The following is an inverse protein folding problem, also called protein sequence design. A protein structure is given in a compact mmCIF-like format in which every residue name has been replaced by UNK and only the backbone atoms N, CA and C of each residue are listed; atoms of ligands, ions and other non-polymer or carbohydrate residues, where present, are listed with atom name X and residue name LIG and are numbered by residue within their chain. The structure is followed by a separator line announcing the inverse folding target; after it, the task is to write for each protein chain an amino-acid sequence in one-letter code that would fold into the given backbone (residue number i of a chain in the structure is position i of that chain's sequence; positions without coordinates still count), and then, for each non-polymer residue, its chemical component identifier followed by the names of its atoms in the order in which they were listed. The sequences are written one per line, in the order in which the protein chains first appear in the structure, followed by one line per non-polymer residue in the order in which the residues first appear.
data_IF_380925630372
#
_entry.id   IF_380925630372
#
_cell.length_a   1.000
_cell.length_b   1.000
_cell.length_c   1.000
_cell.angle_alpha   90.00
_cell.angle_beta   90.00
_cell.angle_gamma   90.00
#
_symmetry.space_group_name_H-M   'P 1'
#
loop_
_entity.id
_entity.type
_entity.pdbx_description
1 polymer ?
#
# COMPACT_ATOMS: atom_id res chain seq x y z
N UNK A 1 -4.75 12.34 6.53
CA UNK A 1 -5.43 12.05 5.02
C UNK A 1 -5.75 10.90 4.51
N UNK A 2 -6.77 11.01 4.04
CA UNK A 2 -7.58 9.98 3.89
C UNK A 2 -7.18 8.88 2.82
N UNK A 3 -7.13 7.57 3.23
CA UNK A 3 -6.46 6.34 2.56
C UNK A 3 -6.26 6.13 1.30
N UNK A 4 -8.05 6.25 1.02
CA UNK A 4 -8.81 6.27 -0.26
C UNK A 4 -8.29 7.33 -1.27
N UNK A 5 -7.59 8.51 -0.76
CA UNK A 5 -7.02 9.75 -1.69
C UNK A 5 -5.70 9.24 -2.03
N UNK A 6 -5.04 8.17 -0.81
CA UNK A 6 -3.71 8.58 -1.45
C UNK A 6 -3.27 8.00 -2.64
N UNK A 7 -2.39 8.73 -3.06
CA UNK A 7 -1.42 8.07 -4.73
C UNK A 7 -0.17 8.62 -5.16
N UNK A 8 0.65 7.64 -5.76
CA UNK A 8 2.02 8.00 -5.88
C UNK A 8 3.06 7.80 -4.74
N UNK A 9 3.87 8.40 -4.59
CA UNK A 9 4.88 8.59 -3.79
C UNK A 9 4.64 8.91 -2.16
N UNK A 10 2.97 9.39 -1.90
CA UNK A 10 2.73 9.19 -0.37
C UNK A 10 2.54 7.96 -0.36
N UNK A 11 1.16 7.31 -1.43
CA UNK A 11 0.64 5.93 -1.13
C UNK A 11 1.76 4.78 -1.13
N UNK A 12 2.78 4.77 -1.90
CA UNK A 12 4.18 3.81 -1.62
C UNK A 12 5.14 4.42 -0.28
N UNK A 13 5.00 5.32 -0.10
CA UNK A 13 5.73 5.42 1.54
C UNK A 13 4.93 5.45 2.45
N UNK A 14 3.26 4.98 2.45
CA UNK A 14 2.72 4.49 3.58
C UNK A 14 2.85 2.81 3.61
N UNK A 15 3.03 2.31 2.17
CA UNK A 15 3.19 0.68 1.73
C UNK A 15 4.37 0.54 2.42
N UNK A 16 5.52 1.33 2.36
CA UNK A 16 7.06 0.55 2.70
C UNK A 16 6.76 0.88 4.55
N UNK A 17 5.82 1.84 4.92
CA UNK A 17 5.65 1.47 6.93
C UNK A 17 5.27 0.19 6.97
N UNK A 18 3.92 -0.01 5.92
CA UNK A 18 3.11 -0.87 6.87
C UNK A 18 4.05 -2.59 6.25
N UNK A 19 5.40 -2.41 5.13
CA UNK A 19 5.90 -3.56 5.41
C UNK A 19 7.31 -3.69 6.46
N UNK A 20 7.53 -2.21 6.67
CA UNK A 20 8.32 -2.35 7.79
C UNK A 20 10.08 -1.92 6.85
N UNK A 21 9.70 -1.41 5.91
CA UNK A 21 11.30 -1.23 5.60
C UNK A 21 11.68 0.36 5.96
N UNK A 22 13.09 0.33 6.54
CA UNK A 22 13.57 1.09 6.79
C UNK A 22 14.08 2.21 5.89
N UNK A 23 13.67 3.26 6.86
CA UNK A 23 14.34 4.96 6.29
C UNK A 23 13.23 5.08 5.10
N UNK A 24 11.69 4.93 4.98
CA UNK A 24 10.89 5.17 3.89
C UNK A 24 11.05 6.86 4.15
N UNK A 25 11.39 7.24 2.32
CA UNK A 25 11.04 8.98 2.14
C UNK A 25 10.19 8.78 0.88
N UNK A 26 9.49 10.28 0.53
CA UNK A 26 8.90 10.49 -0.38
C UNK A 26 8.70 11.87 -0.63
N UNK A 27 9.17 12.38 -2.38
CA UNK A 27 9.34 13.40 -2.55
C UNK A 27 8.83 13.31 -4.00
N UNK A 28 8.56 14.84 -4.40
CA UNK A 28 8.73 14.72 -6.12
C UNK A 28 8.69 13.87 -7.09
N UNK A 29 10.04 13.00 -6.41
CA UNK A 29 10.70 12.48 -7.61
C UNK A 29 10.33 10.57 -7.06
N UNK A 30 9.76 10.58 -5.82
CA UNK A 30 9.10 9.17 -5.89
C UNK A 30 9.45 9.19 -4.44
N UNK A 31 9.11 7.68 -3.79
CA UNK A 31 9.01 6.85 -3.07
C UNK A 31 10.87 6.09 -2.71
N UNK A 32 11.17 6.14 -1.84
CA UNK A 32 12.75 5.28 -1.72
C UNK A 32 12.87 4.89 -0.36
N UNK A 33 13.08 3.28 -0.03
CA UNK A 33 13.00 2.81 1.12
C UNK A 33 14.20 1.85 1.55
N UNK A 34 14.82 1.18 2.19
CA UNK A 34 15.54 0.75 2.65
C UNK A 34 14.55 -0.96 2.65
N UNK A 35 14.60 -1.88 1.91
CA UNK A 35 13.97 -3.37 2.09
C UNK A 35 14.56 -4.29 2.95
N UNK A 36 16.15 -4.51 3.21
CA UNK A 36 16.60 -5.34 2.99
C UNK A 36 17.50 -4.67 4.67
N UNK A 37 17.35 -5.49 5.55
CA UNK A 37 18.04 -4.49 6.93
C UNK A 37 19.72 -4.32 6.72
N UNK A 38 20.38 -3.44 6.85
CA UNK A 38 21.62 -2.74 6.59
C UNK A 38 21.57 -2.85 4.70
N UNK A 39 20.77 -2.98 4.00
CA UNK A 39 20.50 -2.20 2.94
C UNK A 39 20.89 -0.68 2.33
N UNK A 40 20.75 -0.47 1.05
CA UNK A 40 21.39 0.86 0.73
C UNK A 40 19.22 1.17 0.25
N UNK A 41 19.15 2.88 0.35
CA UNK A 41 17.82 3.05 -0.13
C UNK A 41 17.57 2.74 -1.62
N UNK A 42 16.76 2.07 -1.99
CA UNK A 42 16.34 2.36 -3.76
C UNK A 42 14.83 2.70 -3.54
N UNK A 43 14.76 3.22 -5.15
CA UNK A 43 13.15 3.30 -5.60
C UNK A 43 12.16 2.36 -4.78
N UNK A 44 11.14 2.57 -4.69
CA UNK A 44 10.15 1.70 -4.22
C UNK A 44 8.62 2.12 -4.98
N UNK A 45 8.07 1.72 -5.75
CA UNK A 45 6.71 2.29 -6.70
C UNK A 45 5.84 1.29 -6.66
N UNK A 46 5.31 0.75 -5.59
CA UNK A 46 4.35 -0.44 -5.16
C UNK A 46 3.21 0.00 -6.31
N UNK A 47 2.89 1.00 -6.48
CA UNK A 47 1.39 1.48 -6.58
C UNK A 47 1.28 1.78 -8.36
N UNK A 48 2.95 1.54 -8.64
CA UNK A 48 2.66 2.15 -10.20
C UNK A 48 3.67 0.67 -10.69
N UNK A 49 5.06 0.48 -10.43
CA UNK A 49 5.62 -0.12 -10.94
C UNK A 49 4.95 -2.22 -10.45
N UNK A 50 4.65 -3.01 -11.48
CA UNK A 50 4.66 -4.22 -11.65
C UNK A 50 5.57 -5.06 -10.63
N UNK A 51 6.77 -4.27 -10.83
CA UNK A 51 7.91 -5.49 -10.13
C UNK A 51 8.05 -5.18 -8.57
N UNK A 52 8.07 -4.15 -7.99
CA UNK A 52 7.51 -4.11 -6.64
C UNK A 52 6.27 -4.59 -5.86
N UNK A 53 5.17 -3.91 -6.90
CA UNK A 53 3.86 -4.31 -6.43
C UNK A 53 3.23 -5.74 -6.82
N UNK A 54 3.65 -6.29 -7.60
CA UNK A 54 3.15 -7.76 -7.79
C UNK A 54 3.63 -8.83 -7.10
N UNK A 55 5.12 -8.53 -6.52
CA UNK A 55 5.22 -9.72 -5.71
C UNK A 55 4.21 -9.06 -4.17
N UNK A 56 3.98 -7.88 -3.72
CA UNK A 56 3.31 -7.92 -2.39
C UNK A 56 2.15 -8.50 -2.71
N UNK A 57 1.30 -8.33 -3.95
CA UNK A 57 0.04 -8.59 -4.09
C UNK A 57 -0.15 -10.21 -3.58
N UNK A 58 0.75 -10.89 -4.78
CA UNK A 58 1.02 -12.42 -4.63
C UNK A 58 1.61 -13.09 -3.25
N UNK A 59 1.96 -12.66 -2.33
CA UNK A 59 2.32 -12.75 -1.09
C UNK A 59 1.58 -12.48 0.03
N UNK A 60 0.88 -11.09 0.01
CA UNK A 60 -0.26 -10.61 1.11
C UNK A 60 -1.93 -11.64 0.54
N UNK A 61 -2.56 -11.54 1.66
CA UNK A 61 -3.84 -12.39 1.62
C UNK A 61 -4.95 -11.56 0.56
N UNK A 62 -4.87 -11.49 -0.55
CA UNK A 62 -5.91 -10.19 -1.30
C UNK A 62 -6.46 -11.73 -1.38
N UNK A 63 -7.84 -11.59 -1.59
CA UNK A 63 -9.16 -12.56 -1.99
C UNK A 63 -9.28 -12.33 -2.86
N UNK A 64 -9.21 -11.03 -3.54
CA UNK A 64 -10.52 -10.87 -4.85
C UNK A 64 -9.38 -9.64 -5.38
N UNK A 65 -9.56 -9.20 -6.43
CA UNK A 65 -9.68 -8.31 -7.78
C UNK A 65 -11.01 -7.89 -8.68
N UNK A 66 -11.65 -6.68 -8.20
CA UNK A 66 -12.56 -6.92 -8.75
C UNK A 66 -12.87 -5.52 -10.28
N UNK A 67 -13.55 -5.84 -11.12
CA UNK A 67 -13.63 -4.50 -12.59
C UNK A 67 -14.65 -5.10 -13.22
N UNK A 68 -15.54 -3.95 -12.88
CA UNK A 68 -17.08 -4.03 -13.38
C UNK A 68 -16.84 -4.17 -14.85
N UNK A 69 -17.16 -5.55 -15.63
CA UNK A 69 -17.45 -5.39 -17.09
C UNK A 69 -16.05 -5.46 -17.73
N UNK A 70 -14.91 -5.72 -17.01
CA UNK A 70 -13.95 -4.81 -17.40
C UNK A 70 -13.43 -4.03 -17.52
N UNK A 71 -13.90 -2.90 -17.01
CA UNK A 71 -13.80 -1.06 -17.52
C UNK A 71 -13.84 -0.55 -16.17
N UNK A 72 -13.24 0.51 -16.09
CA UNK A 72 -13.31 1.95 -14.62
C UNK A 72 -12.56 1.34 -13.91
N UNK A 73 -12.93 1.61 -12.65
CA UNK A 73 -12.21 1.40 -11.29
C UNK A 73 -12.15 0.01 -10.80
N UNK A 74 -10.84 -0.72 -10.01
CA UNK A 74 -10.41 -1.84 -9.27
C UNK A 74 -11.17 -1.55 -8.03
N UNK A 75 -11.25 -2.59 -7.66
CA UNK A 75 -11.90 -2.97 -6.09
C UNK A 75 -10.83 -4.17 -5.87
N UNK A 76 -10.22 -3.86 -4.40
CA UNK A 76 -8.98 -5.12 -4.10
C UNK A 76 -9.82 -5.86 -2.24
N UNK A 77 -9.54 -6.45 -2.50
CA UNK A 77 -10.45 -7.47 -1.13
C UNK A 77 -8.88 -7.81 -0.42
N UNK A 78 -8.36 -7.80 0.44
CA UNK A 78 -7.89 -8.60 1.72
C UNK A 78 -8.43 -8.70 2.61
N UNK A 79 -7.72 -10.38 3.25
CA UNK A 79 -8.34 -10.53 4.31
C UNK A 79 -7.08 -10.82 5.64
N UNK A 80 -7.69 -10.21 6.19
CA UNK A 80 -6.40 -10.46 8.01
C UNK A 80 -7.07 -10.87 9.28
N UNK A 81 -6.41 -11.68 9.90
CA UNK A 81 -7.16 -11.65 11.06
C UNK A 81 -6.58 -10.43 12.40
N UNK A 82 -7.95 -11.02 12.89
CA UNK A 82 -8.02 -9.28 14.12
C UNK A 82 -8.04 -9.95 15.12
N UNK A 83 -7.23 -10.08 16.32
CA UNK A 83 -6.90 -11.01 17.22
C UNK A 83 -8.58 -10.57 18.28
N UNK A 84 -8.63 -9.16 18.23
CA UNK A 84 -9.58 -9.17 19.27
C UNK A 84 -11.30 -9.55 18.79
N UNK A 85 -11.72 -9.92 17.12
CA UNK A 85 -12.96 -10.29 16.87
C UNK A 85 -13.23 -11.64 16.50
N UNK A 86 -11.94 -12.36 16.81
CA UNK A 86 -12.15 -14.35 16.85
C UNK A 86 -12.46 -14.46 14.87
N UNK A 87 -12.37 -13.57 13.95
CA UNK A 87 -12.88 -13.15 13.08
C UNK A 87 -12.13 -13.08 11.77
N UNK A 88 -12.28 -13.66 10.85
CA UNK A 88 -11.29 -12.34 9.97
C UNK A 88 -11.97 -11.39 9.28
N UNK A 89 -11.86 -10.15 9.45
CA UNK A 89 -11.58 -9.20 8.55
C UNK A 89 -11.86 -8.79 7.32
N UNK A 90 -12.58 -8.35 6.61
CA UNK A 90 -12.08 -7.73 4.94
C UNK A 90 -12.16 -6.54 5.06
N UNK A 91 -10.75 -5.62 4.31
CA UNK A 91 -10.48 -4.72 4.51
C UNK A 91 -10.66 -4.74 2.65
N UNK A 92 -10.95 -2.94 2.47
CA UNK A 92 -11.26 -3.11 0.87
C UNK A 92 -11.44 -1.80 0.21
N UNK A 93 -10.58 -1.53 -0.44
CA UNK A 93 -10.03 -0.06 -1.02
C UNK A 93 -10.46 -0.13 -2.83
N UNK A 94 -10.60 1.22 -3.38
CA UNK A 94 -10.79 1.14 -4.78
C UNK A 94 -9.25 1.73 -5.20
N UNK A 95 -9.34 1.84 -6.34
CA UNK A 95 -8.63 2.64 -7.41
C UNK A 95 -8.42 2.65 -8.63
N UNK A 96 -7.95 3.65 -9.46
CA UNK A 96 -8.21 3.62 -10.62
C UNK A 96 -7.34 2.41 -11.17
N UNK A 97 -5.89 1.95 -11.15
CA UNK A 97 -5.74 0.76 -11.47
C UNK A 97 -5.76 -0.44 -10.33
N UNK A 98 -5.18 -1.48 -10.71
CA UNK A 98 -4.91 -2.75 -9.59
C UNK A 98 -4.07 -2.81 -8.59
N UNK A 99 -2.67 -1.99 -8.87
CA UNK A 99 -1.67 -1.55 -7.95
C UNK A 99 -1.92 -0.53 -6.87
N UNK A 100 -3.33 0.65 -7.36
CA UNK A 100 -3.27 1.29 -6.47
C UNK A 100 -4.51 0.62 -5.46
N UNK A 101 -5.77 -0.04 -6.08
CA UNK A 101 -6.65 -0.65 -4.98
C UNK A 101 -5.68 -1.63 -3.88
N UNK A 102 -5.13 -2.32 -4.81
CA UNK A 102 -3.74 -3.35 -3.82
C UNK A 102 -3.57 -2.37 -2.46
N UNK A 103 -2.92 -1.55 -2.72
CA UNK A 103 -2.16 -0.68 -2.24
C UNK A 103 -2.43 0.50 -1.04
N UNK A 104 -3.54 0.43 -1.33
CA UNK A 104 -4.37 0.90 -0.33
C UNK A 104 -5.29 0.05 0.45
N UNK A 105 -5.54 -0.83 -0.19
CA UNK A 105 -6.06 -1.76 1.05
C UNK A 105 -5.33 -2.59 1.78
N UNK A 106 -4.05 -2.53 1.63
CA UNK A 106 -2.78 -2.47 2.33
C UNK A 106 -2.63 -1.54 3.50
N UNK A 107 -2.49 -0.56 2.95
CA UNK A 107 -2.36 0.58 4.01
C UNK A 107 -3.53 0.75 4.94
N UNK A 108 -4.65 0.60 4.60
CA UNK A 108 -6.33 0.82 5.39
C UNK A 108 -6.08 -0.55 6.13
N UNK A 109 -5.42 -1.84 5.88
CA UNK A 109 -5.62 -3.02 6.63
C UNK A 109 -4.42 -2.62 7.77
N UNK A 110 -3.82 -1.66 7.68
CA UNK A 110 -2.95 -1.55 8.44
C UNK A 110 -2.88 -0.46 9.70
N UNK A 111 -3.36 0.83 8.80
CA UNK A 111 -3.77 1.73 9.66
C UNK A 111 -4.99 2.83 9.97
N UNK A 112 -5.82 1.76 9.11
CA UNK A 112 -7.49 2.31 9.06
C UNK A 112 -7.47 3.40 8.19
N UNK A 113 -8.69 4.29 7.91
CA UNK A 113 -9.26 5.00 7.10
C UNK A 113 -8.32 6.00 6.64
N UNK A 114 -7.51 6.44 8.05
CA UNK A 114 -6.46 7.67 7.90
C UNK A 114 -5.13 7.20 8.46
N UNK A 115 -4.00 8.12 7.54
CA UNK A 115 -2.88 8.04 8.01
C UNK A 115 -2.18 9.68 8.19
N UNK A 116 -1.98 10.06 9.54
CA UNK A 116 -0.87 11.16 9.07
C UNK A 116 -0.69 12.09 7.93
N UNK A 117 -1.29 13.47 8.05
CA UNK A 117 -0.15 13.92 7.40
C UNK A 117 1.59 14.91 7.97
N UNK A 118 2.36 14.16 6.82
CA UNK A 118 3.73 14.37 7.29
C UNK A 118 4.18 14.90 6.47
N UNK A 119 5.86 15.41 6.56
CA UNK A 119 6.60 16.07 6.19
C UNK A 119 7.71 14.54 5.60
N UNK A 120 7.07 14.02 4.56
CA UNK A 120 7.54 12.64 4.19
C UNK A 120 8.93 12.71 3.58
N UNK A 121 9.71 13.91 3.47
CA UNK A 121 11.29 14.42 2.92
C UNK A 121 12.23 13.89 3.68
N UNK A 122 11.84 14.17 4.98
CA UNK A 122 13.01 13.79 6.20
C UNK A 122 12.71 12.80 6.43
N UNK A 123 13.84 12.01 7.17
CA UNK A 123 13.95 10.75 7.61
C UNK A 123 13.52 10.82 9.16
N UNK A 124 12.48 9.73 9.42
CA UNK A 124 11.97 9.84 10.80
C UNK A 124 13.11 9.23 11.98
#
# INVERSE_FOLDING_TARGET
MQVQELTGAPLDYWVAVAEGHDAPRADASGCTSIRTAGGVPTPFAPSMSWADGGPLVERLPFAGFERDGGRGAWRAVLHRAVPAAGERCTFNQSGPTLLIAAMRTLVASTFGDDVPDLDMARPR
#
